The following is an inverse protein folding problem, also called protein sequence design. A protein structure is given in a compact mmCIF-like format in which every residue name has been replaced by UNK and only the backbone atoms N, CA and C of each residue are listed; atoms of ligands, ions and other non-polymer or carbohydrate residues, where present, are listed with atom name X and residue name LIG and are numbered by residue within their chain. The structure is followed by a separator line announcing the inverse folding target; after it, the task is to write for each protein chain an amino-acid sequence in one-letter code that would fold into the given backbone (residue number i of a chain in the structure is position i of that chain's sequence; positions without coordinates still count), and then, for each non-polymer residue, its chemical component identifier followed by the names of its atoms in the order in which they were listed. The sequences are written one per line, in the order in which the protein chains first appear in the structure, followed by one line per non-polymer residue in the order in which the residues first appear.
data_IF_720926997123
#
_entry.id   IF_720926997123
#
_cell.length_a   1.000
_cell.length_b   1.000
_cell.length_c   1.000
_cell.angle_alpha   90.00
_cell.angle_beta   90.00
_cell.angle_gamma   90.00
#
_symmetry.space_group_name_H-M   'P 1'
#
loop_
_entity.id
_entity.type
_entity.pdbx_description
1 polymer ?
#
# COMPACT_ATOMS: atom_id res chain seq x y z
N UNK A 1 -7.80 28.42 -4.92
CA UNK A 1 -6.81 28.50 -5.87
C UNK A 1 -6.82 27.38 -7.12
N UNK A 2 -7.74 26.98 -8.27
CA UNK A 2 -7.83 26.33 -9.02
C UNK A 2 -7.08 24.93 -10.06
N UNK A 3 -5.47 26.08 -9.77
CA UNK A 3 -4.20 25.81 -10.50
C UNK A 3 -3.79 24.42 -10.27
N UNK A 4 -3.80 23.73 -9.26
CA UNK A 4 -3.28 22.54 -9.32
C UNK A 4 -4.28 21.53 -9.93
N UNK A 5 -5.80 21.61 -9.92
CA UNK A 5 -6.95 20.92 -10.73
C UNK A 5 -6.38 20.52 -12.35
N UNK A 6 -6.29 22.14 -13.08
CA UNK A 6 -6.06 22.07 -14.24
C UNK A 6 -4.72 21.17 -14.67
N UNK A 7 -3.64 21.80 -13.78
CA UNK A 7 -2.09 21.00 -13.74
C UNK A 7 -2.24 19.43 -13.70
N UNK A 8 -3.38 19.13 -13.33
CA UNK A 8 -3.60 17.45 -13.18
C UNK A 8 -3.79 17.44 -14.25
N UNK A 9 -4.94 17.86 -14.50
CA UNK A 9 -5.79 17.70 -15.99
C UNK A 9 -5.02 17.52 -17.00
N UNK A 10 -3.98 18.37 -17.85
CA UNK A 10 -3.07 18.58 -18.61
C UNK A 10 -2.20 17.41 -18.52
N UNK A 11 -1.58 17.03 -17.21
CA UNK A 11 -1.22 15.81 -17.37
C UNK A 11 -1.32 14.64 -17.96
N UNK A 12 -2.99 14.53 -17.03
CA UNK A 12 -4.03 13.19 -17.59
C UNK A 12 -4.37 13.33 -19.00
N UNK A 13 -4.66 14.22 -19.57
CA UNK A 13 -3.79 14.58 -21.34
C UNK A 13 -3.40 13.98 -22.02
N UNK A 14 -1.73 14.45 -21.29
CA UNK A 14 -0.53 13.95 -21.76
C UNK A 14 -0.87 12.17 -21.74
N UNK A 15 -0.83 11.97 -20.80
CA UNK A 15 -1.04 10.83 -20.34
C UNK A 15 -1.81 9.93 -21.19
N UNK A 16 -2.97 10.44 -21.83
CA UNK A 16 -3.90 9.57 -22.31
C UNK A 16 -3.47 9.44 -23.63
N UNK A 17 -3.49 11.07 -24.45
CA UNK A 17 -2.64 10.60 -25.71
C UNK A 17 -1.25 9.68 -25.70
N UNK A 18 -0.22 9.27 -25.06
CA UNK A 18 0.95 8.95 -25.22
C UNK A 18 0.35 7.22 -25.26
N UNK A 19 -0.55 7.23 -24.10
CA UNK A 19 -1.22 5.98 -24.16
C UNK A 19 -1.87 5.41 -25.13
N UNK A 20 -2.63 6.20 -26.36
CA UNK A 20 -3.06 5.88 -27.30
C UNK A 20 -2.05 5.54 -28.50
N UNK A 21 -1.23 6.04 -28.33
CA UNK A 21 0.12 5.88 -29.41
C UNK A 21 1.28 4.97 -28.66
N UNK A 22 1.19 4.89 -27.86
CA UNK A 22 2.41 3.50 -27.11
C UNK A 22 1.63 2.34 -27.14
N UNK A 23 0.50 2.42 -25.99
CA UNK A 23 -0.17 1.04 -25.63
C UNK A 23 0.07 0.14 -27.07
N UNK A 24 0.83 -0.80 -26.89
CA UNK A 24 0.42 -2.01 -28.42
C UNK A 24 -0.64 -2.92 -27.03
N UNK A 25 -1.49 -3.05 -28.12
CA UNK A 25 -2.95 -3.79 -28.00
C UNK A 25 -2.24 -5.42 -28.23
N UNK A 26 -2.34 -5.66 -26.68
CA UNK A 26 -2.16 -7.60 -26.50
C UNK A 26 -3.38 -8.13 -27.50
N UNK A 27 -2.96 -8.93 -28.51
CA UNK A 27 -3.99 -9.98 -28.94
C UNK A 27 -3.83 -11.07 -28.01
N UNK A 28 -5.13 -10.73 -27.00
CA UNK A 28 -5.55 -12.25 -26.30
C UNK A 28 -6.01 -12.74 -26.84
N UNK A 29 -5.38 -14.00 -27.33
CA UNK A 29 -6.06 -14.98 -27.91
C UNK A 29 -7.40 -15.53 -27.27
N UNK A 30 -8.31 -15.66 -27.19
CA UNK A 30 -9.73 -16.13 -26.63
C UNK A 30 -9.25 -17.44 -25.63
N UNK A 31 -8.69 -17.44 -24.06
CA UNK A 31 -8.03 -18.20 -23.64
C UNK A 31 -9.61 -19.34 -23.66
N UNK A 32 -9.77 -20.69 -23.80
CA UNK A 32 -10.47 -21.31 -23.79
C UNK A 32 -11.93 -21.14 -22.66
N UNK A 33 -12.82 -20.85 -22.05
CA UNK A 33 -13.91 -20.50 -21.71
C UNK A 33 -13.80 -21.44 -20.10
N UNK A 34 -12.28 -21.54 -19.85
CA UNK A 34 -12.55 -22.62 -18.01
C UNK A 34 -13.47 -21.83 -17.59
N UNK A 35 -14.62 -21.81 -16.93
CA UNK A 35 -15.18 -20.95 -15.77
C UNK A 35 -14.53 -20.84 -14.57
N UNK A 36 -13.80 -20.17 -14.53
CA UNK A 36 -12.74 -19.90 -13.23
C UNK A 36 -14.32 -19.70 -12.27
N UNK A 37 -14.18 -20.44 -11.34
CA UNK A 37 -15.08 -20.37 -10.48
C UNK A 37 -14.54 -19.64 -8.87
N UNK A 38 -13.22 -18.84 -9.13
CA UNK A 38 -12.54 -18.54 -7.65
C UNK A 38 -13.27 -17.51 -6.69
N UNK A 39 -14.03 -17.73 -5.65
CA UNK A 39 -14.51 -16.84 -4.78
C UNK A 39 -13.44 -16.20 -4.23
N UNK A 40 -13.83 -14.67 -3.57
CA UNK A 40 -13.14 -13.92 -3.41
C UNK A 40 -12.61 -14.40 -1.48
N UNK A 41 -13.25 -15.28 -1.38
CA UNK A 41 -13.20 -16.27 0.29
C UNK A 41 -12.10 -17.16 0.15
N UNK A 42 -11.38 -17.31 -1.30
CA UNK A 42 -10.39 -18.33 -1.51
C UNK A 42 -9.57 -18.19 -0.43
N UNK A 43 -9.58 -19.43 0.53
CA UNK A 43 -8.01 -19.85 1.49
C UNK A 43 -6.23 -18.68 0.67
N UNK A 44 -7.00 -19.43 -0.45
CA UNK A 44 -5.62 -19.49 -1.12
C UNK A 44 -5.31 -17.73 -1.32
N UNK A 45 -6.24 -17.05 -1.80
CA UNK A 45 -6.74 -15.71 -1.97
C UNK A 45 -6.54 -14.45 -0.88
N UNK A 46 -7.49 -15.27 -0.06
CA UNK A 46 -8.15 -14.02 1.12
C UNK A 46 -6.98 -13.50 1.95
N UNK A 47 -5.88 -14.21 2.56
CA UNK A 47 -4.89 -13.44 3.35
C UNK A 47 -3.90 -12.60 2.66
N UNK A 48 -3.89 -12.24 1.29
CA UNK A 48 -3.48 -11.29 0.23
C UNK A 48 -4.60 -10.27 0.43
N UNK A 49 -5.81 -10.52 0.17
CA UNK A 49 -6.69 -9.19 -0.14
C UNK A 49 -7.38 -8.65 1.54
N UNK A 50 -7.04 -9.66 2.60
CA UNK A 50 -7.39 -8.81 3.88
C UNK A 50 -5.81 -8.03 3.89
N UNK A 51 -4.98 -8.60 3.74
CA UNK A 51 -3.29 -7.24 3.21
C UNK A 51 -3.01 -6.27 2.85
N UNK A 52 -4.29 -6.26 1.75
CA UNK A 52 -4.84 -4.97 1.11
C UNK A 52 -5.41 -4.47 1.93
N UNK A 53 -6.55 -4.80 2.39
CA UNK A 53 -7.53 -4.06 3.28
C UNK A 53 -6.94 -3.12 4.20
N UNK A 54 -6.13 -3.90 5.04
CA UNK A 54 -5.80 -3.08 6.52
C UNK A 54 -4.57 -2.34 5.83
N UNK A 55 -3.84 -2.87 5.54
CA UNK A 55 -2.37 -1.61 4.91
C UNK A 55 -3.20 -0.73 3.86
N UNK A 56 -4.31 -0.46 3.32
CA UNK A 56 -4.90 0.32 2.72
C UNK A 56 -5.56 1.26 3.58
N UNK A 57 -6.08 0.88 5.35
CA UNK A 57 -7.36 0.87 5.95
C UNK A 57 -6.53 2.04 6.68
N UNK A 58 -4.72 1.45 6.91
CA UNK A 58 -4.12 2.28 8.05
C UNK A 58 -3.26 3.21 7.28
N UNK A 59 -3.27 3.46 5.85
CA UNK A 59 -2.28 4.06 5.18
C UNK A 59 -3.29 4.95 4.94
N UNK A 60 -4.69 5.30 4.25
CA UNK A 60 -5.32 6.39 4.23
C UNK A 60 -5.90 6.87 5.40
N UNK A 61 -6.02 6.33 6.66
CA UNK A 61 -6.35 7.02 8.09
C UNK A 61 -5.21 8.03 8.30
N UNK A 62 -3.95 7.18 8.15
CA UNK A 62 -2.42 7.91 8.50
C UNK A 62 -2.54 9.64 7.74
N UNK A 63 -2.80 9.55 6.47
CA UNK A 63 -2.70 10.45 5.55
C UNK A 63 -3.49 11.59 6.06
N UNK A 64 -4.74 11.00 6.34
CA UNK A 64 -6.11 11.82 6.98
C UNK A 64 -5.60 13.35 8.00
N UNK A 65 -5.02 12.03 9.01
CA UNK A 65 -5.25 12.55 10.39
C UNK A 65 -3.63 12.92 10.91
N UNK A 66 -2.64 13.39 9.20
CA UNK A 66 -1.40 13.97 9.14
C UNK A 66 -1.47 15.26 9.29
N UNK A 67 -2.48 16.15 9.38
CA UNK A 67 -2.89 17.79 9.78
C UNK A 67 -3.00 17.50 10.28
N UNK A 68 -3.83 16.75 11.18
CA UNK A 68 -4.23 16.83 12.63
C UNK A 68 -3.08 16.98 13.45
N UNK A 69 -2.55 15.75 13.97
CA UNK A 69 -1.42 15.69 14.28
C UNK A 69 -0.36 16.55 13.80
N UNK A 70 0.19 17.35 13.28
CA UNK A 70 1.04 18.69 12.81
C UNK A 70 0.14 19.69 13.99
N UNK A 71 -0.84 19.93 13.74
CA UNK A 71 -1.48 20.97 14.30
C UNK A 71 -1.28 20.56 15.72
N UNK A 72 -1.66 19.28 16.64
CA UNK A 72 -2.32 19.34 17.75
C UNK A 72 -0.97 18.70 18.88
N UNK A 73 -0.08 17.88 17.61
CA UNK A 73 0.74 17.36 18.47
C UNK A 73 2.43 17.81 18.40
N UNK A 74 2.30 19.05 17.47
CA UNK A 74 3.73 19.64 16.87
C UNK A 74 3.46 20.79 16.82
N UNK A 75 1.92 22.01 17.55
CA UNK A 75 1.86 22.82 17.58
C UNK A 75 1.76 24.09 16.74
N UNK A 76 2.14 23.74 15.13
CA UNK A 76 1.79 24.13 14.23
C UNK A 76 0.46 24.80 14.01
N UNK A 77 0.60 26.30 14.30
CA UNK A 77 -0.79 27.19 14.32
C UNK A 77 -0.87 28.17 12.92
N UNK A 78 -0.14 28.39 12.32
CA UNK A 78 -0.60 28.88 10.89
C UNK A 78 -0.94 27.84 9.92
N UNK A 79 -2.02 28.02 9.39
CA UNK A 79 -2.74 26.98 8.74
C UNK A 79 -1.82 27.08 7.00
N UNK A 80 -0.89 28.06 6.90
CA UNK A 80 -0.40 27.93 5.89
C UNK A 80 1.07 26.97 6.19
N UNK A 81 1.42 26.95 7.15
CA UNK A 81 2.42 26.31 7.59
C UNK A 81 1.97 24.71 7.84
N UNK A 82 0.81 24.51 8.33
CA UNK A 82 0.53 23.03 8.38
C UNK A 82 0.07 22.51 7.14
N UNK A 83 -0.41 23.11 5.95
CA UNK A 83 -0.64 22.76 4.51
C UNK A 83 0.52 22.44 3.98
N UNK A 84 2.21 23.07 4.42
CA UNK A 84 3.42 22.92 3.89
C UNK A 84 3.81 21.96 4.55
N UNK A 85 3.52 21.74 5.76
CA UNK A 85 4.62 20.34 6.76
C UNK A 85 3.44 19.20 6.08
N UNK A 86 2.28 19.13 5.93
CA UNK A 86 1.66 18.24 5.30
C UNK A 86 2.04 17.36 4.07
N UNK A 87 2.08 18.65 3.40
CA UNK A 87 2.75 18.49 1.73
C UNK A 87 4.00 18.20 1.73
N UNK A 88 5.06 18.35 2.63
CA UNK A 88 5.98 17.86 2.73
C UNK A 88 6.26 16.32 2.92
N UNK A 89 5.52 16.18 4.30
CA UNK A 89 5.32 14.85 4.78
C UNK A 89 4.98 13.37 3.77
N UNK A 90 3.93 14.26 2.93
CA UNK A 90 3.39 12.80 1.71
C UNK A 90 4.16 13.16 0.98
N UNK A 91 4.96 14.00 0.15
CA UNK A 91 5.96 14.46 -0.66
C UNK A 91 7.53 13.24 -0.41
N UNK A 92 7.52 13.53 1.09
CA UNK A 92 8.68 12.47 1.52
C UNK A 92 8.54 11.01 1.15
N UNK A 93 7.13 10.78 1.52
CA UNK A 93 6.62 9.74 1.38
C UNK A 93 6.95 9.42 -0.11
N UNK A 94 5.99 10.29 -1.03
CA UNK A 94 6.27 9.65 -2.56
C UNK A 94 7.59 10.06 -2.97
N UNK A 95 8.69 10.25 -2.53
CA UNK A 95 9.91 10.13 -2.92
C UNK A 95 10.29 8.89 -2.67
N UNK A 96 10.64 8.55 -1.14
CA UNK A 96 10.64 7.48 -0.88
C UNK A 96 10.24 6.14 -1.51
N UNK A 97 9.25 6.15 -2.17
CA UNK A 97 8.35 4.93 -2.57
C UNK A 97 8.96 4.80 -3.34
N UNK A 98 8.82 5.88 -4.22
CA UNK A 98 9.33 5.62 -5.50
C UNK A 98 10.72 5.27 -5.87
N UNK A 99 11.92 5.67 -5.18
CA UNK A 99 12.65 5.01 -4.96
C UNK A 99 13.28 3.87 -4.63
N UNK A 100 12.59 3.34 -3.35
CA UNK A 100 12.39 1.96 -3.24
C UNK A 100 12.04 0.95 -4.26
N UNK A 101 10.93 1.64 -5.29
CA UNK A 101 10.67 0.56 -6.28
C UNK A 101 11.27 1.11 -7.64
N UNK A 102 11.86 1.91 -7.52
CA UNK A 102 12.53 2.34 -8.95
C UNK A 102 14.10 1.57 -8.81
N UNK A 103 14.11 1.58 -7.56
CA UNK A 103 15.99 1.10 -7.45
C UNK A 103 15.88 -0.06 -6.42
N UNK A 104 15.55 -0.35 -5.77
CA UNK A 104 15.50 -1.48 -4.02
C UNK A 104 14.85 -2.57 -4.99
N UNK A 105 13.73 -2.39 -5.43
CA UNK A 105 12.46 -3.36 -6.07
C UNK A 105 13.18 -4.15 -6.90
N UNK A 106 14.03 -3.68 -7.80
CA UNK A 106 14.72 -4.09 -8.98
C UNK A 106 16.36 -4.74 -8.79
N UNK A 107 16.58 -5.22 -7.16
CA UNK A 107 17.47 -5.52 -6.36
C UNK A 107 17.07 -6.55 -5.72
N UNK A 108 16.08 -6.62 -5.25
CA UNK A 108 15.75 -7.13 -4.09
C UNK A 108 14.77 -9.05 -4.45
N UNK A 109 15.88 -9.88 -4.81
CA UNK A 109 14.75 -10.82 -4.86
C UNK A 109 14.32 -11.69 -3.74
N UNK A 110 13.39 -11.45 -2.57
CA UNK A 110 12.91 -12.37 -1.97
C UNK A 110 12.07 -13.20 -1.92
N UNK A 111 11.71 -13.77 -1.44
CA UNK A 111 10.37 -14.75 -1.10
C UNK A 111 8.97 -13.32 -1.17
N UNK A 112 8.04 -13.29 -1.92
CA UNK A 112 6.95 -12.85 -1.67
C UNK A 112 6.37 -12.50 -0.07
N UNK A 113 6.31 -13.77 0.24
CA UNK A 113 5.97 -13.97 2.09
C UNK A 113 6.84 -13.67 2.45
N UNK A 114 8.06 -13.70 2.60
CA UNK A 114 9.34 -13.09 3.33
C UNK A 114 9.37 -11.62 3.12
N UNK A 115 8.94 -10.71 2.33
CA UNK A 115 8.97 -9.65 1.91
C UNK A 115 8.13 -9.38 2.36
N UNK A 116 7.20 -9.37 2.72
CA UNK A 116 5.54 -8.82 2.74
C UNK A 116 5.72 -8.71 4.66
N UNK A 117 6.31 -9.83 5.17
CA UNK A 117 6.62 -9.89 6.39
C UNK A 117 7.47 -8.80 7.12
N UNK A 118 8.65 -8.31 6.18
CA UNK A 118 9.16 -7.75 6.52
C UNK A 118 9.07 -5.48 6.43
N UNK A 119 7.79 -5.93 5.28
CA UNK A 119 8.09 -4.71 5.26
C UNK A 119 6.31 -4.42 6.18
N UNK A 120 5.80 -5.15 6.14
CA UNK A 120 4.32 -5.05 7.31
C UNK A 120 4.89 -4.79 8.62
N UNK A 121 6.36 -5.74 9.11
CA UNK A 121 7.12 -5.49 10.59
C UNK A 121 7.57 -4.15 10.50
N UNK A 122 8.08 -3.16 9.69
CA UNK A 122 8.55 -1.95 9.31
C UNK A 122 7.79 -0.78 9.14
N UNK A 123 6.90 -1.56 8.48
CA UNK A 123 5.50 -0.42 8.61
C UNK A 123 5.09 -0.24 10.25
N UNK A 124 4.45 -1.47 10.63
CA UNK A 124 4.13 -1.14 12.02
C UNK A 124 5.00 -0.46 12.99
N UNK A 125 6.32 -0.55 12.95
CA UNK A 125 7.11 0.10 13.65
C UNK A 125 7.54 1.32 13.43
N UNK A 126 7.60 2.08 12.13
CA UNK A 126 7.10 3.06 11.68
C UNK A 126 5.81 3.60 12.39
N UNK A 127 4.59 3.08 11.98
CA UNK A 127 3.31 3.35 12.94
C UNK A 127 3.74 3.89 14.22
N UNK A 128 4.13 3.17 14.64
CA UNK A 128 4.13 3.36 16.45
C UNK A 128 4.87 3.96 17.33
N UNK A 129 6.64 4.41 16.14
CA UNK A 129 7.35 5.43 16.05
C UNK A 129 6.88 7.29 16.04
N UNK A 130 6.17 7.09 15.20
CA UNK A 130 4.86 8.46 15.10
C UNK A 130 4.52 8.69 16.88
N UNK A 131 4.05 8.29 17.20
CA UNK A 131 4.24 8.46 19.00
C UNK A 131 4.32 8.67 19.54
N UNK A 132 5.83 9.05 18.86
CA UNK A 132 6.89 9.56 19.89
C UNK A 132 7.75 10.83 19.14
N UNK A 133 7.21 11.18 18.03
CA UNK A 133 7.43 11.99 17.15
C UNK A 133 7.22 13.65 18.38
N UNK A 134 8.49 14.48 18.09
CA UNK A 134 7.87 15.70 18.43
C UNK A 134 8.68 17.04 17.81
N UNK A 135 9.09 16.63 16.28
CA UNK A 135 9.48 17.68 16.02
C UNK A 135 8.80 17.15 14.34
N UNK A 136 8.88 18.20 13.62
CA UNK A 136 8.12 18.30 12.17
C UNK A 136 9.88 17.31 11.02
N UNK A 137 10.71 17.40 11.40
CA UNK A 137 11.92 16.55 11.24
C UNK A 137 11.44 15.11 11.40
N UNK A 138 11.37 15.04 12.23
CA UNK A 138 11.00 13.35 12.84
C UNK A 138 9.84 12.84 11.89
N UNK A 139 8.80 14.36 12.00
CA UNK A 139 7.53 13.51 11.33
C UNK A 139 8.05 13.38 9.41
N UNK A 140 8.25 14.30 8.84
CA UNK A 140 8.89 13.84 7.75
C UNK A 140 9.50 12.37 7.64
N UNK A 141 10.55 12.23 8.43
CA UNK A 141 11.26 10.97 8.43
C UNK A 141 10.34 9.78 8.32
N UNK A 142 9.52 9.66 9.93
CA UNK A 142 8.34 8.86 9.60
C UNK A 142 7.61 8.48 8.45
N UNK A 143 7.11 9.42 7.67
CA UNK A 143 6.48 9.53 6.65
C UNK A 143 7.45 9.19 5.50
N UNK A 144 9.00 9.05 5.14
CA UNK A 144 9.47 8.70 4.48
C UNK A 144 9.64 6.87 4.97
N UNK A 145 9.65 6.57 5.92
CA UNK A 145 9.69 5.23 6.32
C UNK A 145 8.67 4.37 5.77
N UNK A 146 7.38 4.80 6.26
CA UNK A 146 5.94 4.74 5.91
C UNK A 146 6.15 4.51 4.21
N UNK A 147 6.89 5.06 3.61
CA UNK A 147 6.79 5.03 1.94
C UNK A 147 8.00 4.11 1.99
N UNK A 148 9.02 3.81 2.52
CA UNK A 148 9.88 2.56 3.06
C UNK A 148 9.06 0.95 2.58
N UNK A 149 8.06 1.16 3.81
CA UNK A 149 7.55 -0.27 4.35
C UNK A 149 6.07 -0.32 2.88
N UNK A 150 5.69 0.56 2.72
CA UNK A 150 4.47 0.37 2.01
C UNK A 150 4.99 0.23 0.07
N UNK A 151 6.00 0.63 -0.30
CA UNK A 151 6.20 0.39 -1.50
C UNK A 151 6.47 -0.90 -2.12
N UNK A 152 7.11 -1.91 -1.22
CA UNK A 152 7.19 -3.39 -1.42
C UNK A 152 6.00 -4.21 -1.08
N UNK A 153 4.88 -3.68 -0.33
CA UNK A 153 3.90 -4.20 0.19
C UNK A 153 2.68 -4.33 -0.88
N UNK A 154 2.83 -3.73 -2.05
CA UNK A 154 1.58 -3.31 -2.83
C UNK A 154 2.46 -4.62 -4.43
N UNK A 155 3.98 -4.67 -4.30
CA UNK A 155 3.95 -5.98 -5.25
C UNK A 155 3.96 -6.88 -4.99
N UNK A 156 3.86 -6.99 -3.25
CA UNK A 156 4.97 -8.20 -2.70
C UNK A 156 3.04 -9.25 -2.31
N UNK A 157 2.37 -7.98 -2.32
CA UNK A 157 0.94 -8.68 -2.19
C UNK A 157 0.09 -9.44 -3.35
N UNK A 158 0.51 -8.41 -4.69
CA UNK A 158 0.02 -8.82 -5.74
C UNK A 158 0.70 -9.90 -6.01
N UNK A 159 1.87 -10.16 -6.00
CA UNK A 159 2.85 -11.26 -6.76
C UNK A 159 2.65 -12.58 -5.75
N UNK A 160 1.95 -12.36 -4.06
CA UNK A 160 1.98 -13.72 -3.60
C UNK A 160 0.79 -14.28 -4.01
N UNK A 161 -0.27 -13.34 -3.91
CA UNK A 161 -1.21 -13.92 -4.67
C UNK A 161 -1.67 -14.07 -5.65
N UNK A 162 -0.99 -13.94 -6.64
CA UNK A 162 -1.25 -14.32 -8.03
C UNK A 162 -0.72 -16.01 -8.43
N UNK A 163 0.64 -15.73 -7.50
CA UNK A 163 1.33 -17.02 -7.34
C UNK A 163 0.67 -18.38 -6.82
N UNK A 164 -0.19 -17.63 -6.24
CA UNK A 164 -1.21 -19.00 -5.19
C UNK A 164 -2.05 -19.49 -6.00
N UNK A 165 -2.07 -19.51 -7.30
CA UNK A 165 -3.84 -19.85 -8.02
C UNK A 165 -3.43 -20.04 -9.31
N UNK A 166 -4.11 -21.14 -10.19
CA UNK A 166 -3.94 -21.20 -11.51
C UNK A 166 -3.45 -20.12 -12.20
N UNK A 167 -2.98 -20.38 -13.62
CA UNK A 167 -2.84 -19.45 -14.43
C UNK A 167 -4.65 -19.04 -15.40
N UNK A 168 -4.89 -19.59 -15.23
CA UNK A 168 -6.90 -19.23 -15.38
C UNK A 168 -7.62 -18.98 -14.78
N UNK A 169 -6.65 -18.68 -12.88
CA UNK A 169 -7.79 -17.96 -12.03
C UNK A 169 -6.60 -16.67 -12.28
N UNK A 170 -5.84 -16.29 -12.56
CA UNK A 170 -4.91 -15.15 -12.14
C UNK A 170 -6.11 -13.73 -12.81
N UNK A 171 -6.47 -13.64 -13.66
CA UNK A 171 -7.38 -12.65 -13.95
C UNK A 171 -8.29 -12.44 -13.05
N UNK A 172 -9.01 -13.16 -12.52
CA UNK A 172 -10.60 -13.19 -11.65
C UNK A 172 -9.49 -12.36 -10.18
N UNK A 173 -7.97 -12.77 -9.65
CA UNK A 173 -7.65 -12.54 -9.03
C UNK A 173 -7.08 -11.38 -8.98
N UNK A 174 -6.60 -10.50 -10.21
CA UNK A 174 -6.20 -9.32 -10.57
C UNK A 174 -7.66 -8.07 -10.18
N UNK A 175 -8.40 -8.86 -10.27
CA UNK A 175 -9.82 -8.51 -10.39
C UNK A 175 -10.03 -8.35 -9.09
N UNK A 176 -9.70 -8.99 -7.59
CA UNK A 176 -10.01 -8.88 -6.19
C UNK A 176 -9.35 -7.79 -5.64
N UNK A 177 -7.83 -8.55 -5.72
CA UNK A 177 -6.94 -7.65 -5.84
C UNK A 177 -7.04 -6.13 -5.83
N UNK A 178 -7.84 -5.59 -7.09
CA UNK A 178 -7.61 -4.18 -7.68
C UNK A 178 -8.83 -3.58 -6.65
N UNK A 179 -9.82 -4.47 -6.08
CA UNK A 179 -10.91 -4.29 -5.04
C UNK A 179 -10.42 -3.89 -3.90
N UNK A 180 -9.87 -4.78 -3.34
CA UNK A 180 -9.47 -5.12 -2.01
C UNK A 180 -8.92 -3.77 -1.50
N UNK A 181 -8.46 -2.91 -1.89
CA UNK A 181 -7.47 -1.72 -1.56
C UNK A 181 -8.67 -0.44 -1.12
N UNK A 182 -9.62 -0.78 -1.96
CA UNK A 182 -11.37 0.52 -1.60
C UNK A 182 -11.84 0.02 -0.47
N UNK A 183 -12.02 -1.27 -0.04
CA UNK A 183 -12.46 -1.46 1.40
C UNK A 183 -11.44 -0.39 2.38
N UNK A 184 -10.20 -0.93 2.13
CA UNK A 184 -8.96 0.57 3.50
C UNK A 184 -9.76 1.64 3.37
N UNK A 185 -9.61 1.79 2.28
CA UNK A 185 -9.92 3.48 1.65
C UNK A 185 -11.08 4.08 1.89
N UNK A 186 -12.38 3.14 1.99
CA UNK A 186 -13.75 3.83 2.77
C UNK A 186 -13.41 3.89 4.30
N UNK A 187 -13.04 2.77 4.68
CA UNK A 187 -12.88 2.64 6.19
C UNK A 187 -12.24 3.42 7.34
N UNK A 188 -10.74 3.47 6.47
CA UNK A 188 -9.67 4.45 6.70
C UNK A 188 -9.96 5.42 7.47
N UNK A 189 -10.13 6.32 6.67
CA UNK A 189 -10.57 7.90 7.08
C UNK A 189 -11.29 7.99 8.33
N UNK A 190 -12.21 7.40 8.64
CA UNK A 190 -13.53 7.34 9.39
C UNK A 190 -13.22 6.62 10.46
N UNK A 191 -12.46 5.68 10.48
CA UNK A 191 -11.74 5.39 11.62
C UNK A 191 -10.60 5.69 12.62
N UNK A 192 -9.69 6.24 12.03
CA UNK A 192 -8.62 6.60 11.76
C UNK A 192 -9.31 8.57 12.45
N UNK A 193 -10.21 8.94 12.65
CA UNK A 193 -10.45 9.73 12.67
C UNK A 193 -11.28 10.07 14.01
N UNK A 194 -11.43 8.73 14.52
CA UNK A 194 -12.56 8.23 15.70
C UNK A 194 -11.58 7.93 16.63
N UNK A 195 -10.42 7.11 16.08
CA UNK A 195 -9.39 6.60 17.25
C UNK A 195 -8.67 8.06 17.65
N UNK A 196 -8.52 8.90 16.24
CA UNK A 196 -7.54 10.46 16.94
C UNK A 196 -8.31 10.97 18.02
N UNK A 197 -10.10 11.32 17.73
CA UNK A 197 -10.64 11.84 18.64
C UNK A 197 -10.28 11.24 20.06
N UNK A 198 -9.74 9.99 20.42
CA UNK A 198 -9.63 9.57 21.67
C UNK A 198 -8.59 10.03 22.41
N UNK A 199 -7.68 9.49 21.37
CA UNK A 199 -6.22 10.07 21.40
C UNK A 199 -5.27 10.09 19.89
N UNK A 200 -4.76 11.43 20.00
CA UNK A 200 -3.93 11.29 19.22
C UNK A 200 -2.99 10.25 18.22
N UNK A 201 -2.16 9.67 19.58
CA UNK A 201 -1.66 8.20 19.42
C UNK A 201 -2.31 7.03 18.62
N UNK A 202 -3.08 6.52 19.06
CA UNK A 202 -3.98 5.59 18.82
C UNK A 202 -3.89 5.22 17.63
N UNK A 203 -3.94 5.81 16.59
CA UNK A 203 -4.63 5.77 14.70
C UNK A 203 -3.08 5.06 14.42
N UNK A 204 -1.93 5.72 15.12
CA UNK A 204 -0.70 5.15 14.63
C UNK A 204 -0.09 3.65 15.56
N UNK A 205 -0.76 3.78 16.73
CA UNK A 205 -0.68 2.82 17.99
C UNK A 205 -1.21 1.37 17.38
N UNK A 206 -2.70 1.83 17.27
CA UNK A 206 -3.09 0.03 17.04
C UNK A 206 -3.13 0.18 15.29
N UNK A 207 -3.34 1.14 14.40
CA UNK A 207 -2.17 0.69 13.00
C UNK A 207 -1.21 -0.15 12.75
N UNK A 208 -0.19 0.42 14.07
CA UNK A 208 1.09 -0.39 13.95
C UNK A 208 1.15 -1.72 14.55
N UNK A 209 0.18 -1.88 15.58
CA UNK A 209 -0.06 -2.84 16.31
C UNK A 209 -0.63 -3.96 14.93
N UNK A 210 -1.43 -3.79 14.24
CA UNK A 210 -2.55 -4.50 13.51
C UNK A 210 -1.52 -4.97 12.21
N UNK A 211 -0.43 -3.91 12.11
CA UNK A 211 0.61 -3.83 10.49
C UNK A 211 1.23 -5.17 11.16
N UNK A 212 2.45 -5.09 12.54
CA UNK A 212 2.83 -6.44 13.16
C UNK A 212 2.61 -7.16 13.03
N UNK A 213 1.10 -7.62 13.35
CA UNK A 213 0.15 -8.89 13.80
C UNK A 213 0.19 -9.32 12.38
N UNK A 214 -0.47 -8.53 11.70
CA UNK A 214 -0.22 -9.11 9.83
C UNK A 214 1.15 -9.38 9.31
N UNK A 215 2.08 -9.19 9.67
CA UNK A 215 3.41 -8.96 9.40
C UNK A 215 3.92 -10.84 9.83
N UNK A 216 3.67 -10.60 11.34
CA UNK A 216 3.88 -12.23 11.90
C UNK A 216 3.08 -13.36 10.94
N UNK A 217 1.44 -12.93 10.90
CA UNK A 217 0.72 -13.83 10.09
C UNK A 217 1.58 -14.44 8.96
N UNK A 218 1.83 -13.37 7.97
CA UNK A 218 2.31 -13.97 6.34
C UNK A 218 3.34 -14.83 6.86
N UNK A 219 4.12 -14.89 8.15
CA UNK A 219 5.17 -16.17 8.36
C UNK A 219 4.34 -17.52 8.52
N UNK A 220 3.25 -17.52 8.83
CA UNK A 220 2.79 -18.57 8.89
C UNK A 220 1.96 -19.16 7.45
N UNK A 221 1.48 -18.35 6.41
CA UNK A 221 0.92 -18.30 5.03
C UNK A 221 2.26 -18.95 4.34
N UNK A 222 1.99 -20.50 4.45
CA UNK A 222 2.90 -20.80 3.21
C UNK A 222 2.14 -20.76 2.32
N UNK A 223 3.19 -20.43 0.90
CA UNK A 223 2.84 -20.49 -0.38
C UNK A 223 2.67 -21.92 -0.58
N UNK A 224 2.11 -22.07 -1.37
CA UNK A 224 1.99 -23.95 -1.92
C UNK A 224 2.49 -24.09 -2.72
N UNK A 225 3.81 -24.39 -2.40
CA UNK A 225 5.07 -24.58 -2.62
C UNK A 225 5.59 -25.08 -4.25
N UNK A 226 4.16 -25.75 -4.81
CA UNK A 226 4.34 -26.91 -6.02
C UNK A 226 4.40 -26.37 -6.92
N UNK A 227 4.20 -24.82 -7.46
CA UNK A 227 4.67 -24.25 -8.81
C UNK A 227 5.69 -23.67 -9.39
N UNK A 228 7.08 -23.12 -8.39
CA UNK A 228 8.34 -22.94 -8.64
C UNK A 228 8.85 -23.67 -8.75
N UNK A 229 8.92 -24.92 -8.38
CA UNK A 229 10.12 -25.94 -8.88
C UNK A 229 9.92 -26.79 -9.93
N UNK A 230 9.18 -26.26 -11.00
CA UNK A 230 8.92 -27.32 -12.21
C UNK A 230 9.06 -26.30 -13.11
N UNK A 231 8.76 -25.03 -13.03
CA UNK A 231 9.56 -23.77 -14.13
C UNK A 231 10.88 -23.84 -14.01
N UNK A 232 11.62 -24.41 -13.47
CA UNK A 232 13.24 -24.21 -13.63
C UNK A 232 13.87 -25.64 -13.77
N UNK A 233 13.21 -26.56 -14.03
CA UNK A 233 13.94 -27.92 -14.70
C UNK A 233 13.00 -28.55 -15.62
N UNK A 234 12.27 -27.51 -16.89
CA UNK A 234 12.05 -27.91 -18.00
C UNK A 234 13.00 -26.58 -19.15
#
# INVERSE_FOLDING_TARGET
PLFPMYFGAVIAIIGGLLAMKYLQQTNIEPAPINKSTLKFYDNRIFPYLIGWAIAFLVFTSTQVIAAFFIEDQLGVINQSEIIKATSISLLSMALTTTFMQAVVLQKIHLKPTTLLRICFLIFGVVLISISFVNTLAQFYLAFAGIGVAFSMITPGLNSAATLSVESSEQGEVAGFLSAAPVVGMIFGPPLGTVLYNIDPTYPFYYGGLIAIVLGIYFQFVNLTENQITDKNKN
#
